data_IF_004036902210
#
_entry.id   IF_004036902210
#
_cell.length_a   1.000
_cell.length_b   1.000
_cell.length_c   1.000
_cell.angle_alpha   90.00
_cell.angle_beta   90.00
_cell.angle_gamma   90.00
#
_symmetry.space_group_name_H-M   'P 1'
#
loop_
_entity.id
_entity.type
_entity.pdbx_description
1 polymer ?
#
# COMPACT_ATOMS: atom_id res chain seq x y z
N UNK A 1 -18.93 2.42 1.75
CA UNK A 1 -18.30 1.75 2.28
C UNK A 1 -17.27 2.70 3.29
N UNK A 2 -17.19 2.65 4.59
CA UNK A 2 -16.38 3.89 4.91
C UNK A 2 -15.50 3.17 6.20
N UNK A 3 -14.31 3.66 6.96
CA UNK A 3 -13.35 3.15 7.52
C UNK A 3 -12.60 4.25 8.14
N UNK A 4 -12.29 4.42 9.19
CA UNK A 4 -11.04 5.33 9.82
C UNK A 4 -9.85 5.39 10.23
N UNK A 5 -9.35 6.48 9.67
CA UNK A 5 -7.78 6.43 10.42
C UNK A 5 -7.59 6.83 12.04
N UNK A 6 -7.02 6.24 12.87
CA UNK A 6 -6.80 6.82 14.53
C UNK A 6 -7.63 6.52 15.36
N UNK A 7 -7.82 6.47 16.25
CA UNK A 7 -8.28 6.26 17.21
C UNK A 7 -9.71 7.18 17.34
N UNK A 8 -10.87 6.71 18.04
CA UNK A 8 -12.20 6.90 17.89
C UNK A 8 -11.84 8.78 18.63
N UNK A 9 -11.25 9.29 19.52
CA UNK A 9 -11.31 10.81 19.56
C UNK A 9 -10.27 12.05 18.80
N UNK A 10 -9.97 11.13 17.59
CA UNK A 10 -8.78 11.50 16.51
C UNK A 10 -9.00 11.12 15.47
N UNK A 11 -9.82 10.40 14.98
CA UNK A 11 -10.24 9.79 13.90
C UNK A 11 -10.24 10.42 12.50
N UNK A 12 -9.56 10.11 11.52
CA UNK A 12 -10.46 10.53 10.02
C UNK A 12 -11.01 9.44 9.27
N UNK A 13 -12.15 10.12 8.88
CA UNK A 13 -12.77 9.39 8.02
C UNK A 13 -12.09 9.47 6.74
N UNK A 14 -12.40 7.92 6.13
CA UNK A 14 -11.83 7.21 4.55
C UNK A 14 -12.83 6.64 4.02
N UNK A 15 -13.10 6.61 2.55
CA UNK A 15 -13.15 5.59 1.65
C UNK A 15 -12.47 4.05 2.44
N UNK A 16 -13.61 2.83 2.64
CA UNK A 16 -12.99 1.51 2.68
C UNK A 16 -11.72 1.10 1.88
N UNK A 17 -11.68 1.62 0.77
CA UNK A 17 -10.53 1.64 -0.32
C UNK A 17 -9.58 2.87 -0.15
N UNK A 18 -8.83 2.68 -0.53
CA UNK A 18 -7.43 3.68 -1.00
C UNK A 18 -7.20 3.34 -2.26
N UNK A 19 -6.37 4.86 -3.13
CA UNK A 19 -5.71 3.63 -4.09
C UNK A 19 -3.89 4.06 -3.89
N UNK A 20 -2.87 3.20 -3.93
CA UNK A 20 -2.05 3.13 -3.99
C UNK A 20 -1.35 3.94 -5.61
N UNK A 21 -0.52 4.55 -5.13
CA UNK A 21 -0.36 5.83 -5.93
C UNK A 21 1.39 4.94 -6.82
N UNK A 22 1.94 4.33 -6.13
CA UNK A 22 3.34 3.81 -6.27
C UNK A 22 3.54 3.54 -8.05
N UNK A 23 2.07 3.03 -8.28
CA UNK A 23 2.55 2.44 -10.41
C UNK A 23 1.88 3.68 -10.91
N UNK A 24 2.15 4.96 -10.82
CA UNK A 24 2.18 6.33 -11.06
C UNK A 24 3.45 6.92 -10.66
N UNK A 25 3.88 6.94 -10.60
CA UNK A 25 5.46 7.14 -10.23
C UNK A 25 6.10 7.16 -11.23
N UNK A 26 6.08 6.20 -12.07
CA UNK A 26 6.99 5.98 -13.35
C UNK A 26 7.99 4.94 -12.58
N UNK A 27 8.90 5.35 -13.70
CA UNK A 27 10.23 4.43 -13.14
C UNK A 27 11.26 4.71 -12.28
N UNK A 28 11.76 4.28 -11.33
CA UNK A 28 12.58 4.79 -10.68
C UNK A 28 13.75 3.81 -10.44
N UNK A 29 14.23 3.51 -9.55
CA UNK A 29 15.70 2.35 -9.14
C UNK A 29 16.21 2.86 -7.44
N UNK A 30 16.20 2.08 -7.25
CA UNK A 30 16.74 1.67 -5.61
C UNK A 30 18.43 1.78 -5.61
N UNK A 31 19.27 2.17 -5.30
CA UNK A 31 20.45 2.02 -5.25
C UNK A 31 21.33 1.06 -4.46
N UNK A 32 21.70 0.15 -4.72
CA UNK A 32 22.47 -0.99 -4.18
C UNK A 32 23.68 -1.00 -4.28
N UNK A 33 24.59 -1.83 -3.58
CA UNK A 33 25.76 -2.40 -3.18
C UNK A 33 26.34 -2.66 -4.82
N UNK A 34 25.22 -3.81 -5.56
CA UNK A 34 25.56 -4.23 -6.81
C UNK A 34 24.91 -3.02 -7.98
N UNK A 35 24.76 -2.00 -7.67
CA UNK A 35 24.18 -1.11 -8.59
C UNK A 35 22.67 -0.78 -8.48
N UNK A 36 21.99 0.36 -9.41
CA UNK A 36 21.13 0.80 -9.35
C UNK A 36 19.57 -0.63 -9.67
N UNK A 37 19.01 -1.12 -8.50
CA UNK A 37 18.13 -2.07 -8.95
C UNK A 37 16.75 -1.72 -9.36
N UNK A 38 15.87 -1.56 -10.26
CA UNK A 38 14.56 -1.73 -10.65
C UNK A 38 13.42 -1.48 -9.66
N UNK A 39 12.90 -0.43 -9.34
CA UNK A 39 11.67 -0.64 -8.08
C UNK A 39 10.34 0.22 -8.51
N UNK A 40 10.40 0.75 -10.15
CA UNK A 40 9.44 1.21 -10.90
C UNK A 40 8.59 0.19 -11.44
N UNK A 41 7.11 0.96 -11.56
CA UNK A 41 6.24 -0.37 -12.55
C UNK A 41 6.31 0.15 -13.82
N UNK A 42 7.33 0.60 -14.68
CA UNK A 42 7.17 0.38 -16.01
C UNK A 42 7.22 2.09 -16.68
N UNK A 43 6.86 2.09 -17.29
CA UNK A 43 6.90 3.62 -18.10
C UNK A 43 5.30 3.90 -18.10
N UNK A 44 4.94 5.64 -18.03
CA UNK A 44 3.54 5.67 -17.49
C UNK A 44 2.90 7.39 -18.34
N UNK A 45 2.13 7.21 -18.34
CA UNK A 45 1.66 8.52 -19.27
C UNK A 45 1.19 9.24 -17.86
N UNK A 46 1.30 10.84 -17.79
CA UNK A 46 0.88 11.39 -17.15
C UNK A 46 -0.56 11.54 -16.94
N UNK A 47 -1.20 11.86 -18.22
CA UNK A 47 -2.16 12.46 -18.51
C UNK A 47 -2.93 11.46 -18.41
N UNK A 48 -2.87 9.99 -18.13
CA UNK A 48 -3.49 8.26 -17.97
C UNK A 48 -3.77 8.62 -16.20
N UNK A 49 -2.37 8.70 -15.55
CA UNK A 49 -2.03 9.09 -14.11
C UNK A 49 -3.13 9.72 -13.47
N UNK A 50 -3.23 10.96 -14.15
CA UNK A 50 -4.22 12.01 -13.67
C UNK A 50 -5.33 11.68 -13.60
N UNK A 51 -6.24 10.93 -15.14
CA UNK A 51 -7.08 10.16 -15.20
C UNK A 51 -7.52 9.28 -14.20
N UNK A 52 -6.67 8.38 -13.91
CA UNK A 52 -7.17 7.53 -13.04
C UNK A 52 -7.29 8.11 -11.62
N UNK A 53 -6.09 9.39 -11.25
CA UNK A 53 -7.14 9.99 -9.74
C UNK A 53 -8.09 10.61 -10.06
N UNK A 54 -8.55 11.22 -11.15
CA UNK A 54 -9.92 11.59 -10.85
C UNK A 54 -11.07 10.79 -10.97
N UNK A 55 -10.65 9.55 -11.59
CA UNK A 55 -11.86 8.53 -12.11
C UNK A 55 -12.15 7.67 -10.39
N UNK A 56 -10.78 8.05 -9.32
CA UNK A 56 -10.82 7.43 -7.85
C UNK A 56 -11.58 8.38 -7.22
N UNK A 57 -11.45 9.28 -7.55
CA UNK A 57 -12.56 10.60 -6.65
C UNK A 57 -13.83 10.50 -7.11
N UNK A 58 -14.05 10.16 -8.72
CA UNK A 58 -15.82 9.57 -9.11
C UNK A 58 -16.21 8.62 -8.48
N UNK A 59 -15.12 7.83 -8.37
CA UNK A 59 -15.56 6.52 -8.07
C UNK A 59 -16.07 6.16 -6.47
N UNK A 60 -15.74 7.84 -5.54
CA UNK A 60 -16.02 7.48 -3.98
C UNK A 60 -14.88 7.38 -3.53
N UNK A 61 -13.14 6.86 -4.01
CA UNK A 61 -11.91 6.89 -2.77
C UNK A 61 -11.68 8.26 -2.75
N UNK A 62 -11.58 8.25 -1.15
CA UNK A 62 -11.36 9.51 -0.50
C UNK A 62 -9.73 9.45 0.05
N UNK A 63 -9.14 8.25 -0.09
CA UNK A 63 -7.79 7.89 0.46
C UNK A 63 -6.44 7.91 -0.45
N UNK A 64 -5.67 8.62 -0.02
CA UNK A 64 -4.66 8.30 -1.45
C UNK A 64 -3.34 8.06 -0.55
N UNK A 65 -2.40 6.92 -1.18
CA UNK A 65 -1.49 6.28 -0.40
C UNK A 65 -0.16 6.45 -1.21
N UNK A 66 0.73 7.58 -1.33
CA UNK A 66 1.72 8.05 -2.21
C UNK A 66 3.25 8.10 -1.36
N UNK A 67 3.99 8.66 -1.83
CA UNK A 67 5.57 8.28 -1.54
C UNK A 67 6.48 9.48 -1.70
N UNK A 68 7.28 9.86 -1.22
CA UNK A 68 8.49 10.53 -1.59
C UNK A 68 9.75 10.15 -2.97
N UNK A 69 9.71 8.75 -2.73
CA UNK A 69 10.54 8.32 -3.54
C UNK A 69 9.67 7.11 -4.54
N UNK A 70 8.31 7.32 -4.61
CA UNK A 70 7.89 6.24 -6.14
C UNK A 70 7.83 7.76 -6.98
N UNK A 71 8.72 7.15 -7.89
CA UNK A 71 9.32 8.13 -9.26
C UNK A 71 10.18 8.94 -8.29
N UNK A 72 11.11 8.89 -7.50
CA UNK A 72 11.85 9.99 -6.90
C UNK A 72 10.67 11.39 -6.95
N UNK A 73 9.76 11.87 -6.28
CA UNK A 73 9.06 12.32 -5.79
C UNK A 73 7.77 12.67 -7.23
N UNK A 74 7.70 12.39 -8.05
CA UNK A 74 7.15 12.19 -9.64
C UNK A 74 5.85 11.95 -9.29
N UNK A 75 5.12 11.04 -8.38
CA UNK A 75 3.58 10.10 -8.13
C UNK A 75 3.23 11.58 -6.86
N UNK A 76 4.07 12.36 -6.20
CA UNK A 76 3.35 13.50 -5.29
C UNK A 76 2.80 14.46 -5.81
N UNK A 77 3.90 14.76 -7.40
CA UNK A 77 3.66 15.59 -7.96
C UNK A 77 2.44 15.48 -9.11
N UNK A 78 2.39 14.55 -9.38
CA UNK A 78 0.96 13.62 -9.92
C UNK A 78 -0.20 13.93 -9.43
N UNK A 79 -0.13 13.32 -8.48
CA UNK A 79 -1.03 13.26 -7.29
C UNK A 79 -1.82 14.97 -6.63
N UNK A 80 -0.99 15.63 -6.38
CA UNK A 80 -1.00 17.14 -6.15
C UNK A 80 -1.63 17.40 -7.38
N UNK A 81 -0.97 17.12 -8.34
CA UNK A 81 -2.07 18.01 -9.70
C UNK A 81 -3.10 17.89 -10.71
N UNK A 82 -3.48 16.35 -9.55
CA UNK A 82 -4.88 15.58 -10.54
C UNK A 82 -5.73 15.91 -9.85
N UNK A 83 -5.70 16.23 -8.25
CA UNK A 83 -6.92 16.73 -7.35
C UNK A 83 -6.74 18.06 -7.06
N UNK A 84 -6.05 18.96 -7.66
CA UNK A 84 -6.52 20.49 -7.51
C UNK A 84 -6.84 21.04 -6.17
N UNK A 85 -7.86 21.92 -6.86
CA UNK A 85 -9.17 22.22 -5.48
C UNK A 85 -9.75 21.01 -4.59
N UNK A 86 -9.64 19.98 -5.55
CA UNK A 86 -10.31 18.99 -4.75
C UNK A 86 -9.58 18.60 -3.48
N UNK A 87 -8.27 18.91 -3.15
CA UNK A 87 -7.46 18.21 -2.32
C UNK A 87 -7.76 18.48 -0.77
N UNK A 88 -8.71 19.07 -0.54
CA UNK A 88 -9.75 19.49 0.48
C UNK A 88 -10.61 18.00 0.89
N UNK A 89 -10.77 17.28 -0.54
CA UNK A 89 -12.37 15.77 -0.16
C UNK A 89 -11.31 14.96 0.51
N UNK A 90 -10.35 14.95 0.44
CA UNK A 90 -9.19 13.60 0.37
C UNK A 90 -8.33 13.53 1.73
N UNK A 91 -8.00 12.65 1.51
CA UNK A 91 -6.81 12.15 2.66
C UNK A 91 -5.84 11.55 1.99
N UNK A 92 -4.83 12.40 2.22
CA UNK A 92 -3.27 11.83 1.60
C UNK A 92 -2.24 11.02 2.48
N UNK A 93 -1.88 10.12 2.05
CA UNK A 93 -0.25 9.22 2.92
C UNK A 93 0.49 9.56 2.01
N UNK A 94 1.81 10.29 2.59
CA UNK A 94 3.02 10.02 1.94
C UNK A 94 4.34 9.42 3.15
N UNK A 95 5.29 9.54 2.62
CA UNK A 95 6.36 8.90 3.54
C UNK A 95 7.80 9.61 3.30
N UNK A 96 8.37 9.64 4.18
CA UNK A 96 9.44 10.79 4.25
C UNK A 96 10.83 9.67 4.55
N UNK A 97 11.93 9.93 4.64
CA UNK A 97 13.14 9.28 5.31
C UNK A 97 13.99 8.31 3.96
N UNK A 98 13.68 8.66 2.84
CA UNK A 98 14.37 8.43 1.39
C UNK A 98 15.21 9.47 0.98
N UNK A 99 16.39 9.39 0.76
CA UNK A 99 17.25 10.39 -0.14
C UNK A 99 16.97 10.22 -1.67
N UNK A 100 16.40 10.91 -2.38
CA UNK A 100 15.77 10.66 -3.52
C UNK A 100 16.71 11.72 -4.50
N UNK A 101 16.83 11.36 -5.69
CA UNK A 101 17.37 12.50 -6.88
C UNK A 101 16.32 12.51 -7.88
N UNK A 102 15.66 13.36 -8.30
CA UNK A 102 14.79 13.70 -9.35
C UNK A 102 15.09 13.67 -10.72
N UNK A 103 16.50 13.97 -11.18
CA UNK A 103 17.16 13.77 -12.14
C UNK A 103 17.19 12.33 -12.77
N UNK A 104 18.25 11.77 -11.68
CA UNK A 104 18.26 10.58 -12.48
C UNK A 104 18.02 9.66 -11.79
N UNK A 105 16.12 9.64 -10.86
CA UNK A 105 15.31 8.78 -10.93
C UNK A 105 15.71 7.51 -9.48
N UNK A 106 16.74 7.87 -9.11
CA UNK A 106 17.35 7.02 -8.03
C UNK A 106 17.09 7.25 -6.71
N UNK A 107 16.52 6.18 -6.07
CA UNK A 107 16.50 7.00 -4.51
C UNK A 107 17.93 6.01 -3.52
N UNK A 108 18.30 6.68 -2.99
CA UNK A 108 19.62 6.41 -2.13
C UNK A 108 18.60 5.97 -0.61
N UNK A 109 19.15 5.20 -0.03
CA UNK A 109 19.02 4.53 1.72
C UNK A 109 19.67 5.07 2.48
N UNK A 110 18.94 5.50 3.26
CA UNK A 110 20.19 6.43 4.26
C UNK A 110 19.15 6.56 5.84
N UNK A 111 18.98 5.13 6.63
CA UNK A 111 18.51 5.24 7.69
C UNK A 111 18.96 6.39 8.75
N UNK A 112 20.12 6.50 8.68
CA UNK A 112 21.07 7.23 9.61
C UNK A 112 20.81 8.73 10.01
N UNK A 113 19.90 9.36 8.70
CA UNK A 113 19.91 10.84 8.68
C UNK A 113 18.73 11.23 9.00
N UNK A 114 17.54 10.00 8.99
CA UNK A 114 16.06 10.32 8.84
C UNK A 114 15.60 11.42 9.90
N UNK A 115 15.90 10.95 11.28
CA UNK A 115 15.46 12.51 12.15
C UNK A 115 16.20 13.48 11.82
N UNK A 116 17.11 14.15 11.17
CA UNK A 116 17.77 15.13 10.93
C UNK A 116 17.27 15.42 9.38
N UNK A 117 16.42 14.98 8.84
CA UNK A 117 15.96 15.27 7.36
C UNK A 117 14.59 15.53 7.60
N UNK A 118 13.77 15.01 8.46
CA UNK A 118 12.23 14.45 8.68
C UNK A 118 11.66 15.75 8.36
N UNK A 119 12.09 17.19 9.14
CA UNK A 119 11.27 18.21 8.57
C UNK A 119 11.58 18.70 6.92
N UNK A 120 12.72 18.65 6.42
CA UNK A 120 12.97 19.02 5.27
C UNK A 120 12.10 18.08 4.63
N UNK A 121 12.16 16.45 4.37
CA UNK A 121 11.04 15.68 3.56
C UNK A 121 9.85 16.45 3.84
N UNK A 122 9.30 16.32 4.80
CA UNK A 122 7.59 17.03 5.15
C UNK A 122 7.64 18.25 4.03
N UNK A 123 8.13 19.56 4.13
CA UNK A 123 8.46 20.37 3.27
C UNK A 123 8.51 20.20 1.93
N UNK A 124 9.53 19.31 1.39
CA UNK A 124 9.58 18.53 0.25
C UNK A 124 7.85 18.39 -0.27
N UNK A 125 7.75 17.25 0.89
CA UNK A 125 6.67 16.66 -0.07
C UNK A 125 5.17 17.29 -0.14
N UNK A 126 4.99 18.39 1.18
CA UNK A 126 3.93 19.27 0.78
C UNK A 126 3.87 20.67 -0.42
N UNK A 127 5.35 20.71 -0.95
CA UNK A 127 5.67 21.26 -2.25
C UNK A 127 5.51 20.79 -3.16
N UNK A 128 5.76 18.88 -3.08
CA UNK A 128 5.18 18.49 -4.53
C UNK A 128 3.74 17.93 -4.33
N UNK A 129 3.27 17.96 -3.44
CA UNK A 129 1.56 17.73 -3.42
C UNK A 129 0.73 18.94 -3.45
N UNK A 130 1.68 19.85 -3.58
CA UNK A 130 1.14 21.32 -3.42
C UNK A 130 -0.31 21.42 -2.53
N UNK A 131 0.17 21.49 -1.36
CA UNK A 131 -0.68 21.50 -0.07
C UNK A 131 0.37 22.19 0.85
N UNK A 132 -0.69 22.87 2.21
CA UNK A 132 -0.17 23.34 3.42
C UNK A 132 -0.03 22.14 4.59
N UNK A 133 -0.89 20.89 4.16
CA UNK A 133 -0.85 19.84 5.33
C UNK A 133 -0.99 18.52 4.77
N UNK A 134 -0.20 17.78 5.72
CA UNK A 134 -0.08 15.78 4.51
C UNK A 134 -1.48 15.54 6.16
N UNK A 135 -2.21 14.51 5.79
CA UNK A 135 -3.28 13.88 6.26
C UNK A 135 -2.32 12.66 7.24
N UNK A 136 -1.69 12.19 6.60
CA UNK A 136 -1.14 10.81 7.11
C UNK A 136 0.39 10.70 7.03
N UNK A 137 1.49 10.93 7.60
CA UNK A 137 2.77 10.90 7.25
C UNK A 137 3.61 9.31 7.84
N UNK A 138 4.21 8.59 7.23
CA UNK A 138 4.59 7.53 7.45
C UNK A 138 5.83 7.53 7.09
N UNK A 139 6.27 6.79 8.08
CA UNK A 139 8.00 6.22 7.90
C UNK A 139 7.75 4.93 7.32
N UNK A 140 8.37 4.47 6.23
CA UNK A 140 8.81 4.43 5.19
C UNK A 140 9.11 2.89 5.53
N UNK A 141 8.66 1.24 4.52
CA UNK A 141 9.36 0.24 5.07
C UNK A 141 10.99 0.03 5.05
N UNK A 142 11.01 0.05 5.97
CA UNK A 142 12.74 -0.04 5.92
C UNK A 142 13.57 -0.88 7.14
N UNK A 143 14.71 -1.03 7.44
CA UNK A 143 15.53 -1.93 8.19
C UNK A 143 15.96 -0.81 9.85
N UNK A 144 15.14 -0.01 9.99
CA UNK A 144 15.38 1.19 10.98
C UNK A 144 15.28 0.33 12.54
N UNK A 145 16.14 0.35 13.26
CA UNK A 145 16.22 -0.14 14.31
C UNK A 145 14.91 0.73 15.45
N UNK A 146 14.35 -0.35 16.13
CA UNK A 146 13.09 -0.03 17.01
C UNK A 146 13.23 1.10 17.91
N UNK A 147 14.42 0.95 18.18
CA UNK A 147 14.75 2.14 19.57
C UNK A 147 15.38 3.24 18.83
N UNK A 148 15.54 3.33 17.82
CA UNK A 148 15.99 4.73 17.04
C UNK A 148 14.91 5.13 15.98
N UNK A 149 13.74 4.29 16.14
CA UNK A 149 12.41 4.80 15.67
C UNK A 149 11.83 6.07 16.49
N UNK A 150 12.11 5.42 17.63
CA UNK A 150 11.40 7.04 19.22
C UNK A 150 11.42 8.38 18.96
N UNK A 151 13.12 8.62 18.32
CA UNK A 151 13.13 9.94 18.47
C UNK A 151 12.15 10.69 16.42
N UNK A 152 12.23 9.56 15.78
CA UNK A 152 11.49 9.95 14.96
C UNK A 152 9.61 10.13 15.66
N UNK A 153 9.07 9.30 16.13
CA UNK A 153 7.88 9.12 16.65
C UNK A 153 8.06 10.83 17.10
N UNK A 154 8.33 11.10 17.97
CA UNK A 154 8.27 11.92 19.01
C UNK A 154 8.55 13.68 17.87
N UNK A 155 9.53 13.82 16.88
CA UNK A 155 9.18 14.70 16.20
C UNK A 155 7.90 14.99 15.12
N UNK A 156 7.30 13.37 15.21
CA UNK A 156 5.98 13.34 13.73
C UNK A 156 5.03 13.74 15.24
N UNK A 157 5.02 13.89 16.73
CA UNK A 157 4.38 14.31 17.83
C UNK A 157 4.39 15.95 17.58
N UNK A 158 5.83 16.57 17.20
CA UNK A 158 5.68 17.66 17.30
C UNK A 158 5.43 18.55 15.81
N UNK A 159 5.71 17.69 14.46
CA UNK A 159 4.76 18.18 13.06
C UNK A 159 3.39 17.69 13.44
N UNK A 160 2.69 16.92 14.24
CA UNK A 160 1.01 17.04 14.31
C UNK A 160 0.95 18.75 15.54
N UNK A 161 1.71 18.76 16.30
CA UNK A 161 1.27 20.06 17.16
C UNK A 161 1.18 21.78 15.95
N UNK A 162 2.16 21.10 15.33
CA UNK A 162 3.00 22.27 14.14
C UNK A 162 1.51 22.34 13.18
N UNK A 163 0.90 21.45 12.91
CA UNK A 163 -0.33 21.45 11.99
C UNK A 163 -0.12 21.01 10.49
N UNK A 164 1.61 20.69 10.37
CA UNK A 164 2.18 20.08 8.88
C UNK A 164 1.38 18.63 8.83
N UNK A 165 1.59 17.74 9.67
CA UNK A 165 0.67 16.77 9.72
C UNK A 165 -0.50 16.60 10.51
N UNK A 166 -1.65 15.83 10.32
CA UNK A 166 -2.65 15.45 10.73
C UNK A 166 -2.39 13.87 11.85
N UNK A 167 -1.83 12.88 11.50
CA UNK A 167 -1.34 11.86 12.00
C UNK A 167 -0.54 11.68 11.29
N UNK A 168 0.33 10.33 12.06
CA UNK A 168 1.26 9.10 11.10
C UNK A 168 0.80 7.92 11.61
N UNK A 169 1.79 7.38 11.01
CA UNK A 169 1.92 5.72 11.24
C UNK A 169 3.54 5.20 10.69
N UNK A 170 3.59 4.07 10.65
CA UNK A 170 5.00 2.93 10.33
C UNK A 170 4.03 2.07 8.93
N UNK A 171 5.10 2.39 7.91
CA UNK A 171 4.60 1.02 6.91
C UNK A 171 6.04 0.19 7.45
N UNK A 172 5.45 -1.05 7.88
CA UNK A 172 6.30 -2.35 8.35
C UNK A 172 5.76 -3.51 8.53
N UNK A 173 6.43 -4.45 8.22
CA UNK A 173 5.62 -6.27 7.96
C UNK A 173 6.27 -6.66 9.47
N UNK A 174 7.17 -5.64 10.36
CA UNK A 174 7.46 -6.38 11.82
C UNK A 174 6.65 -5.50 12.82
N UNK A 175 6.54 -6.64 13.78
CA UNK A 175 5.56 -6.28 15.13
C UNK A 175 6.07 -5.49 16.31
N UNK A 176 7.78 -5.42 16.24
CA UNK A 176 8.08 -5.17 17.18
C UNK A 176 8.41 -3.29 16.99
N UNK A 177 8.54 -2.94 15.92
CA UNK A 177 8.11 -2.31 15.22
C UNK A 177 6.72 -1.58 14.85
N UNK A 178 5.97 -1.98 14.78
CA UNK A 178 4.68 -1.49 14.56
C UNK A 178 4.16 -1.08 16.65
N UNK A 179 4.86 -1.86 16.95
CA UNK A 179 4.46 -1.18 18.71
C UNK A 179 5.09 -0.02 18.99
N UNK A 180 6.20 0.24 18.46
CA UNK A 180 6.85 1.60 18.94
C UNK A 180 5.95 2.61 18.45
N UNK A 181 5.09 2.34 17.22
CA UNK A 181 4.56 3.54 16.68
C UNK A 181 3.28 3.70 17.15
N UNK A 182 2.60 2.33 17.55
CA UNK A 182 0.96 2.13 18.45
C UNK A 182 1.28 2.90 19.74
N UNK A 183 2.69 3.17 20.25
CA UNK A 183 2.00 4.14 21.63
C UNK A 183 2.29 5.15 21.81
N UNK A 184 2.45 5.91 20.15
CA UNK A 184 2.04 7.49 20.07
C UNK A 184 0.17 7.66 19.97
N UNK A 185 0.40 9.17 20.48
CA UNK A 185 -0.98 9.30 20.59
C UNK A 185 -1.18 9.82 19.88
N UNK A 186 -0.77 10.05 18.47
CA UNK A 186 -1.05 10.81 17.34
C UNK A 186 -0.73 9.33 15.98
N UNK A 187 -0.55 8.67 16.71
CA UNK A 187 -0.48 7.09 15.55
C UNK A 187 -1.48 7.09 14.77
N UNK A 188 -1.91 7.00 13.51
CA UNK A 188 -3.16 6.82 13.00
C UNK A 188 -3.39 5.00 12.48
N UNK A 189 -2.36 4.83 12.29
CA UNK A 189 -2.58 3.38 11.35
C UNK A 189 -0.99 2.63 11.36
N UNK A 190 -0.79 1.58 10.97
CA UNK A 190 0.37 1.22 10.55
C UNK A 190 0.08 0.41 9.02
N UNK A 191 0.90 0.19 7.88
CA UNK A 191 0.96 0.14 6.70
C UNK A 191 1.34 -1.20 6.63
N UNK A 192 0.97 -2.33 5.93
CA UNK A 192 2.14 -4.20 6.06
C UNK A 192 0.96 -4.55 4.49
N UNK A 193 1.72 -5.85 4.66
CA UNK A 193 1.23 -6.46 3.24
C UNK A 193 0.29 -7.16 3.98
N UNK A 194 -0.93 -7.48 3.22
CA UNK A 194 -1.99 -8.06 3.41
C UNK A 194 -2.59 -8.63 2.66
N UNK A 195 -2.64 -9.80 2.33
CA UNK A 195 -3.56 -10.54 0.97
C UNK A 195 -4.02 -11.99 1.33
N UNK A 196 -4.44 -12.30 0.24
CA UNK A 196 -4.59 -14.54 0.15
C UNK A 196 -3.25 -15.04 0.65
N UNK A 197 -2.14 -14.29 -0.35
CA UNK A 197 -1.15 -15.53 -0.40
C UNK A 197 -0.04 -14.18 1.28
N UNK A 198 -0.21 -13.59 1.64
CA UNK A 198 0.23 -13.37 2.80
C UNK A 198 -0.45 -12.45 3.90
N UNK A 199 -0.76 -13.31 4.59
CA UNK A 199 -1.40 -12.70 6.30
C UNK A 199 -0.62 -12.16 7.46
N UNK A 200 -1.17 -11.10 8.28
CA UNK A 200 0.04 -10.95 9.28
C UNK A 200 -0.94 -10.65 10.15
N UNK A 201 -1.41 -11.59 10.91
CA UNK A 201 -2.40 -11.78 12.23
C UNK A 201 -1.73 -10.78 13.71
N UNK A 202 -0.53 -10.76 13.79
CA UNK A 202 0.06 -10.31 14.77
C UNK A 202 0.00 -8.87 14.76
N UNK A 203 0.08 -8.12 13.62
CA UNK A 203 -0.14 -6.42 13.55
C UNK A 203 -1.41 -6.49 13.52
N UNK A 204 -2.67 -7.21 12.55
CA UNK A 204 -3.86 -6.89 12.70
C UNK A 204 -4.60 -6.77 14.20
N UNK A 205 -3.82 -7.86 14.98
CA UNK A 205 -3.80 -7.89 16.78
C UNK A 205 -3.60 -6.62 17.13
N UNK A 206 -2.93 -6.08 16.39
CA UNK A 206 -2.07 -4.92 17.46
C UNK A 206 -2.67 -3.45 17.05
N UNK A 207 -3.16 -4.09 15.78
CA UNK A 207 -4.01 -2.64 15.21
C UNK A 207 -5.36 -2.45 15.97
N UNK A 208 -5.70 -3.86 16.37
CA UNK A 208 -7.57 -4.02 16.86
C UNK A 208 -7.04 -3.35 18.05
N UNK A 209 -6.00 -4.01 18.76
CA UNK A 209 -6.28 -3.42 20.59
C UNK A 209 -5.79 -2.04 20.67
N UNK A 210 -5.47 -1.30 19.62
CA UNK A 210 -4.55 0.25 19.63
C UNK A 210 -5.72 0.59 18.95
N UNK A 211 -7.09 0.79 18.27
CA UNK A 211 -7.79 1.23 18.07
C UNK A 211 -7.26 2.33 16.85
N UNK A 212 -6.23 1.36 15.90
CA UNK A 212 -5.40 1.81 14.71
C UNK A 212 -5.79 0.68 13.58
N UNK A 213 -5.46 1.80 12.22
CA UNK A 213 -5.85 1.24 10.70
C UNK A 213 -4.81 0.40 10.61
N UNK A 214 -5.91 -0.88 9.69
CA UNK A 214 -4.50 -1.64 9.05
C UNK A 214 -4.98 -1.08 7.34
N UNK A 215 -3.84 -0.38 7.27
CA UNK A 215 -3.54 0.31 5.64
C UNK A 215 -2.74 -0.94 5.09
N UNK A 216 -3.50 -1.63 4.40
CA UNK A 216 -2.84 -2.50 3.70
C UNK A 216 -2.72 -2.63 1.92
N UNK A 217 -1.14 -2.65 2.19
CA UNK A 217 -0.56 -2.80 1.11
C UNK A 217 -0.21 -3.80 0.05
N UNK A 218 -0.25 -3.84 -1.02
CA UNK A 218 -0.12 -5.60 -2.21
C UNK A 218 -1.50 -6.50 -1.87
N UNK A 219 -2.60 -5.98 -1.48
CA UNK A 219 -3.46 -6.72 -1.11
C UNK A 219 -4.11 -7.29 -2.44
N UNK A 220 -3.69 -6.85 -3.74
CA UNK A 220 -3.46 -7.89 -5.18
C UNK A 220 -2.38 -8.83 -5.30
N UNK A 221 -1.29 -9.14 -4.55
CA UNK A 221 -0.06 -9.73 -4.85
C UNK A 221 0.83 -8.88 -5.82
N UNK A 222 0.73 -7.71 -6.01
CA UNK A 222 1.47 -7.73 -6.85
C UNK A 222 0.56 -7.58 -8.34
N UNK A 223 -0.45 -7.70 -8.15
CA UNK A 223 -1.77 -8.04 -9.15
C UNK A 223 -1.82 -9.36 -9.65
N UNK A 224 -1.19 -10.27 -9.36
CA UNK A 224 -1.75 -12.05 -9.37
C UNK A 224 -3.15 -12.29 -9.25
N UNK A 225 -3.17 -11.69 -8.03
CA UNK A 225 -4.65 -12.19 -7.57
C UNK A 225 -5.85 -11.44 -8.28
N UNK A 226 -5.51 -10.88 -9.62
CA UNK A 226 -6.47 -10.76 -10.86
C UNK A 226 -6.69 -11.86 -11.34
N UNK A 227 -5.65 -12.60 -11.29
CA UNK A 227 -5.91 -13.90 -12.07
C UNK A 227 -5.67 -13.76 -13.96
N UNK A 228 -5.09 -12.62 -13.97
CA UNK A 228 -4.78 -12.60 -15.42
C UNK A 228 -3.45 -12.86 -16.02
N UNK A 229 -2.62 -13.38 -15.23
CA UNK A 229 -1.11 -13.94 -15.62
C UNK A 229 -1.27 -15.43 -15.40
N UNK A 230 -0.43 -16.09 -16.62
CA UNK A 230 -0.05 -16.94 -16.73
C UNK A 230 1.23 -17.29 -16.68
N UNK A 231 1.59 -19.03 -16.45
CA UNK A 231 3.22 -19.42 -16.94
C UNK A 231 4.14 -18.55 -18.01
N UNK A 232 3.79 -17.80 -18.46
CA UNK A 232 3.74 -17.36 -20.15
C UNK A 232 3.95 -15.93 -19.95
N UNK A 233 3.61 -15.54 -18.75
CA UNK A 233 3.57 -13.95 -18.42
C UNK A 233 4.73 -13.38 -18.52
N UNK A 234 5.13 -12.19 -18.95
CA UNK A 234 6.58 -11.54 -18.89
C UNK A 234 6.67 -9.76 -18.68
N UNK A 235 7.36 -9.39 -18.09
CA UNK A 235 7.65 -7.99 -18.02
C UNK A 235 8.54 -7.40 -18.25
N UNK A 236 8.46 -5.75 -19.26
CA UNK A 236 9.58 -5.50 -19.37
C UNK A 236 10.93 -5.02 -18.48
N UNK A 237 11.76 -4.69 -18.60
CA UNK A 237 13.24 -4.57 -18.10
C UNK A 237 13.16 -3.48 -16.94
N UNK A 238 11.82 -2.52 -17.55
CA UNK A 238 12.17 -0.79 -16.16
C UNK A 238 10.84 -1.62 -15.47
N UNK A 239 10.00 -2.73 -14.96
CA UNK A 239 9.37 -3.04 -14.55
C UNK A 239 9.65 -4.43 -13.31
N UNK A 240 9.80 -3.55 -12.12
CA UNK A 240 10.25 -4.44 -10.38
C UNK A 240 10.27 -5.80 -10.58
N UNK A 241 8.62 -6.27 -11.52
CA UNK A 241 8.33 -7.60 -12.30
C UNK A 241 9.06 -8.50 -12.84
N UNK A 242 10.04 -7.96 -13.59
CA UNK A 242 10.56 -8.45 -14.84
C UNK A 242 11.50 -9.45 -14.45
N UNK A 243 11.66 -9.59 -13.13
CA UNK A 243 12.34 -10.87 -12.13
C UNK A 243 11.56 -12.32 -12.03
N UNK A 244 10.15 -11.89 -12.05
CA UNK A 244 8.99 -13.17 -12.30
C UNK A 244 9.38 -13.72 -12.87
N UNK A 245 9.81 -15.10 -12.92
CA UNK A 245 9.29 -16.24 -13.97
C UNK A 245 8.61 -17.08 -13.09
N UNK A 246 7.35 -16.91 -13.57
CA UNK A 246 6.07 -17.82 -13.34
C UNK A 246 6.25 -19.18 -13.33
N UNK A 247 7.05 -19.61 -14.20
CA UNK A 247 7.37 -21.50 -14.34
C UNK A 247 8.09 -21.67 -13.04
N UNK A 248 9.29 -20.79 -12.13
CA UNK A 248 9.31 -20.82 -10.73
C UNK A 248 8.60 -21.75 -9.99
N UNK A 249 8.41 -23.10 -8.98
CA UNK A 249 7.52 -23.10 -8.35
C UNK A 249 6.77 -22.71 -7.57
N UNK A 250 7.80 -21.67 -6.79
CA UNK A 250 7.07 -20.46 -6.01
C UNK A 250 5.82 -19.84 -7.11
N UNK A 251 6.20 -19.17 -8.13
CA UNK A 251 5.36 -18.79 -8.52
C UNK A 251 3.88 -19.28 -9.20
N UNK A 252 4.32 -20.81 -9.83
CA UNK A 252 3.88 -21.57 -10.23
C UNK A 252 2.91 -22.11 -9.06
N UNK A 253 3.10 -22.27 -8.25
CA UNK A 253 2.19 -22.06 -6.52
C UNK A 253 1.08 -21.66 -6.48
N UNK A 254 1.45 -19.75 -6.30
CA UNK A 254 0.52 -18.97 -6.58
C UNK A 254 -0.28 -18.45 -7.25
N UNK A 255 -0.13 -18.80 -8.81
CA UNK A 255 -1.00 -19.25 -9.80
C UNK A 255 -2.23 -20.31 -9.58
N UNK A 256 -1.71 -21.96 -9.18
CA UNK A 256 -2.57 -22.66 -8.92
C UNK A 256 -3.29 -21.98 -7.53
N UNK A 257 -2.52 -21.66 -6.51
CA UNK A 257 -4.00 -20.68 -5.42
C UNK A 257 -4.84 -20.09 -6.46
N UNK A 258 -4.80 -18.70 -6.92
CA UNK A 258 -5.66 -18.19 -7.82
C UNK A 258 -6.64 -18.92 -8.52
N UNK A 259 -6.30 -20.00 -9.40
CA UNK A 259 -6.66 -21.03 -9.80
C UNK A 259 -8.34 -21.33 -9.04
N UNK A 260 -7.37 -22.08 -7.42
CA UNK A 260 -8.17 -23.00 -6.51
C UNK A 260 -9.42 -21.65 -6.04
N UNK A 261 -8.88 -20.60 -5.38
CA UNK A 261 -9.61 -19.44 -5.52
C UNK A 261 -10.62 -18.90 -6.21
N UNK A 262 -10.93 -18.99 -7.35
CA UNK A 262 -11.87 -18.71 -8.56
C UNK A 262 -12.99 -18.61 -8.30
N UNK A 263 -13.64 -20.19 -7.92
CA UNK A 263 -15.36 -19.74 -7.41
C UNK A 263 -15.65 -19.07 -6.73
N UNK A 264 -14.75 -19.19 -5.20
CA UNK A 264 -14.85 -18.49 -3.98
C UNK A 264 -15.18 -17.22 -4.18
N UNK A 265 -14.10 -16.74 -4.60
CA UNK A 265 -13.71 -14.68 -4.80
C UNK A 265 -14.58 -14.00 -6.06
N UNK A 266 -15.04 -15.12 -7.02
CA UNK A 266 -15.94 -14.63 -7.64
C UNK A 266 -17.34 -14.87 -7.77
N UNK A 267 -17.70 -15.74 -6.48
CA UNK A 267 -19.13 -15.25 -6.07
C UNK A 267 -20.00 -14.07 -5.88
N UNK A 268 -21.30 -14.19 -6.19
CA UNK A 268 -22.39 -12.40 -5.91
C UNK A 268 -21.77 -11.62 -7.33
N UNK A 269 -21.04 -12.65 -8.37
CA UNK A 269 -20.73 -11.57 -9.70
C UNK A 269 -19.57 -10.84 -9.34
N UNK A 270 -18.49 -10.83 -8.78
CA UNK A 270 -17.45 -10.40 -8.21
C UNK A 270 -16.45 -10.76 -9.09
N UNK A 271 -15.21 -9.51 -9.61
CA UNK A 271 -14.12 -10.06 -10.07
C UNK A 271 -13.63 -10.91 -9.23
N UNK A 272 -12.37 -11.45 -9.63
CA UNK A 272 -11.16 -11.94 -8.83
C UNK A 272 -10.62 -10.74 -7.98
N UNK A 273 -10.17 -9.93 -8.50
CA UNK A 273 -9.89 -8.64 -8.25
C UNK A 273 -10.70 -7.95 -6.76
N UNK A 274 -11.79 -8.04 -6.95
CA UNK A 274 -13.21 -7.79 -6.04
C UNK A 274 -13.15 -8.67 -4.85
N UNK A 275 -13.20 -10.15 -4.86
CA UNK A 275 -12.92 -11.04 -4.28
C UNK A 275 -11.81 -10.93 -3.38
N UNK A 276 -10.96 -10.71 -4.15
CA UNK A 276 -9.48 -10.74 -3.29
C UNK A 276 -9.54 -9.60 -1.74
N UNK A 277 -9.75 -8.16 -2.58
CA UNK A 277 -10.01 -6.93 -1.81
C UNK A 277 -11.44 -7.48 -0.58
N UNK A 278 -12.21 -8.16 -1.24
CA UNK A 278 -13.68 -8.26 -0.14
C UNK A 278 -12.59 -9.19 0.68
N UNK A 279 -11.99 -10.39 0.71
CA UNK A 279 -11.34 -11.29 1.83
C UNK A 279 -10.50 -10.28 2.60
N UNK A 280 -9.43 -9.08 1.97
CA UNK A 280 -9.52 -7.82 2.96
C UNK A 280 -10.17 -7.60 4.23
N UNK A 281 -11.24 -7.21 3.32
CA UNK A 281 -12.47 -6.31 4.63
C UNK A 281 -12.79 -7.41 5.36
N UNK A 282 -13.12 -8.53 5.20
CA UNK A 282 -13.54 -9.74 6.15
C UNK A 282 -12.30 -10.24 7.17
N UNK A 283 -11.06 -9.71 7.14
CA UNK A 283 -10.04 -10.01 7.77
C UNK A 283 -10.38 -9.17 8.93
N UNK A 284 -10.75 -7.78 8.88
CA UNK A 284 -10.64 -6.86 10.25
C UNK A 284 -11.86 -5.92 9.60
N UNK A 285 -12.24 -5.26 10.68
CA UNK A 285 -13.34 -3.85 10.48
C UNK A 285 -12.13 -3.04 9.96
N UNK A 286 -10.72 -3.05 10.34
CA UNK A 286 -9.88 -2.00 10.83
C UNK A 286 -9.10 -1.97 9.49
N UNK A 287 -9.39 -3.06 8.29
CA UNK A 287 -8.54 -3.02 6.60
C UNK A 287 -8.62 -1.92 6.21
N UNK A 288 -7.92 -1.47 5.66
CA UNK A 288 -7.68 -0.44 4.10
C UNK A 288 -7.10 -1.09 3.51
N UNK A 289 -7.68 -1.53 2.22
CA UNK A 289 -6.72 -1.78 1.36
C UNK A 289 -6.32 -0.80 0.56
N UNK A 290 -4.92 -0.79 -0.01
CA UNK A 290 -4.91 0.59 -1.05
C UNK A 290 -4.40 -0.51 -2.34
N UNK A 291 -4.68 -1.11 -3.30
CA UNK A 291 -4.33 -1.37 -4.34
C UNK A 291 -3.69 -0.28 -5.53
N UNK A 292 -2.87 -0.53 -5.86
CA UNK A 292 -2.27 0.07 -7.30
C UNK A 292 -2.95 0.36 -8.52
N UNK A 293 -2.96 1.23 -9.15
CA UNK A 293 -3.78 1.29 -10.57
C UNK A 293 -3.14 2.32 -11.28
N UNK A 294 -2.85 2.03 -12.64
CA UNK A 294 -2.10 2.49 -13.53
C UNK A 294 -3.16 3.36 -15.02
N UNK A 295 -4.39 3.23 -14.72
CA UNK A 295 -5.47 3.64 -15.62
C UNK A 295 -6.80 3.51 -14.74
N UNK A 296 -7.99 3.96 -15.54
CA UNK A 296 -9.04 4.63 -15.47
C UNK A 296 -10.16 3.59 -14.39
N UNK A 297 -9.96 2.14 -15.66
CA UNK A 297 -10.54 0.76 -15.70
C UNK A 297 -10.28 0.24 -14.35
N UNK A 298 -8.47 0.31 -14.35
CA UNK A 298 -8.04 -0.66 -12.87
C UNK A 298 -8.88 0.39 -11.66
N UNK A 299 -8.75 1.66 -11.75
CA UNK A 299 -9.33 2.30 -10.56
C UNK A 299 -10.50 1.49 -10.84
N UNK A 300 -11.81 1.92 -11.47
CA UNK A 300 -12.96 1.92 -11.17
C UNK A 300 -13.59 0.07 -11.15
N UNK A 301 -12.85 -0.89 -11.55
CA UNK A 301 -12.52 -2.12 -10.77
C UNK A 301 -12.47 -2.21 -9.23
N UNK A 302 -11.61 -1.80 -9.13
CA UNK A 302 -11.25 -2.02 -7.50
C UNK A 302 -12.36 -0.98 -6.93
N UNK A 303 -12.67 0.06 -7.19
CA UNK A 303 -13.49 0.89 -6.58
C UNK A 303 -14.94 0.54 -6.22
N UNK A 304 -15.57 -0.40 -7.45
CA UNK A 304 -16.67 -1.18 -7.31
C UNK A 304 -16.72 -2.31 -6.33
N UNK A 305 -15.33 -3.01 -5.68
CA UNK A 305 -15.49 -3.36 -4.61
C UNK A 305 -16.41 -3.40 -3.47
N UNK A 306 -16.35 -2.10 -3.40
CA UNK A 306 -16.78 -1.53 -2.37
C UNK A 306 -18.19 -1.74 -2.48
N UNK A 307 -19.02 -1.89 -3.42
CA UNK A 307 -20.08 -2.12 -3.29
C UNK A 307 -20.39 -3.79 -3.21
N UNK A 308 -19.84 -4.47 -3.17
CA UNK A 308 -19.83 -5.78 -2.72
C UNK A 308 -19.73 -6.06 -1.02
N UNK A 309 -18.85 -5.38 -0.65
CA UNK A 309 -18.29 -5.50 0.55
C UNK A 309 -17.16 -6.41 1.25
N UNK A 310 -17.18 -6.85 2.50
CA UNK A 310 -16.26 -8.09 2.84
C UNK A 310 -17.27 -9.33 2.31
N UNK A 311 -16.23 -10.09 2.15
CA UNK A 311 -16.96 -11.91 2.27
C UNK A 311 -17.36 -12.31 3.41
N UNK A 312 -18.41 -12.59 2.96
CA UNK A 312 -19.15 -13.87 4.17
C UNK A 312 -18.40 -14.46 4.93
N UNK A 313 -18.75 -14.87 6.23
CA UNK A 313 -18.32 -15.93 7.28
C UNK A 313 -17.86 -17.26 6.12
N UNK A 314 -18.45 -17.90 5.48
CA UNK A 314 -18.36 -18.80 5.07
C UNK A 314 -17.90 -19.19 3.52
N UNK A 315 -17.78 -17.75 2.98
CA UNK A 315 -16.62 -17.79 1.89
C UNK A 315 -15.54 -17.40 2.37
N UNK A 316 -15.31 -16.55 3.41
CA UNK A 316 -13.84 -16.43 4.19
C UNK A 316 -13.16 -17.75 4.87
N UNK A 317 -13.83 -18.25 5.12
CA UNK A 317 -13.73 -19.68 5.82
C UNK A 317 -13.00 -20.79 4.90
N UNK A 318 -13.94 -20.68 3.71
CA UNK A 318 -13.63 -21.66 2.33
C UNK A 318 -12.73 -20.89 1.82
N UNK A 319 -12.11 -19.99 1.36
CA UNK A 319 -11.09 -18.98 0.94
C UNK A 319 -9.58 -19.68 1.61
N UNK A 320 -9.56 -19.66 2.93
CA UNK A 320 -8.65 -19.91 3.77
C UNK A 320 -8.08 -21.38 4.04
N UNK A 321 -9.64 -21.96 3.54
CA UNK A 321 -8.64 -23.44 3.51
C UNK A 321 -8.13 -23.89 2.29
N UNK A 322 -9.03 -23.38 1.12
CA UNK A 322 -8.13 -23.72 -0.24
C UNK A 322 -6.68 -22.95 -0.06
N UNK A 323 -6.42 -21.69 0.79
CA UNK A 323 -5.02 -21.63 0.50
C UNK A 323 -4.50 -22.45 1.22
N UNK A 324 -4.51 -23.07 2.85
CA UNK A 324 -4.54 -23.41 3.37
C UNK A 324 -3.88 -25.15 2.45
N UNK A 325 -4.89 -25.83 1.82
CA UNK A 325 -4.47 -26.99 1.23
C UNK A 325 -3.78 -26.99 0.04
N UNK A 326 -3.67 -25.78 -0.72
CA UNK A 326 -2.58 -25.79 -1.51
C UNK A 326 -1.34 -25.46 -0.96
N UNK A 327 -1.33 -24.75 0.19
CA UNK A 327 0.27 -24.52 0.71
C UNK A 327 0.74 -26.13 1.27
N UNK A 328 -0.02 -26.97 1.39
CA UNK A 328 0.52 -28.24 2.08
C UNK A 328 0.81 -29.12 1.54
N UNK A 329 0.25 -29.04 -0.16
CA UNK A 329 0.25 -29.58 -1.44
C UNK A 329 1.82 -28.95 -1.77
N UNK A 330 2.42 -27.87 -2.05
CA UNK A 330 3.29 -27.36 -2.28
C UNK A 330 4.36 -27.65 -1.67
N UNK A 331 4.48 -27.46 0.14
CA UNK A 331 5.38 -27.91 0.92
C UNK A 331 5.67 -29.27 1.01
N UNK A 332 4.82 -30.39 0.46
CA UNK A 332 4.99 -31.79 -0.08
C UNK A 332 5.58 -31.54 -1.24
N UNK A 333 5.26 -31.40 -2.27
CA UNK A 333 6.19 -31.01 -3.84
C UNK A 333 7.53 -30.89 -3.40
N UNK A 334 7.90 -30.13 -2.53
CA UNK A 334 9.39 -29.49 -2.20
C UNK A 334 10.20 -30.29 -1.30
N UNK A 335 9.45 -30.98 -0.08
CA UNK A 335 10.02 -32.09 0.88
C UNK A 335 10.78 -33.05 0.07
N UNK A 336 9.91 -33.67 -1.09
CA UNK A 336 10.44 -34.55 -1.62
C UNK A 336 11.35 -34.86 -2.66
#
# INVERSE_FOLDING_TARGET
MKRRLGRADNSIEVSALGMGCWAIGGPWSILREAGPRTAGWGDVDDAESIRAVQAALDAGITFFDTAANYGCGHSEQILGKALGDRRKDVVIATKFGHRIDPETRIMHGDDDVIVEKLREDCEDSLRRLNTDYIDLYQLPAGNLDPKKAVPVRELLEELVKEGKIRAYGWSTDHLDRAEVFAEGANCASIQFSLSLVNDNPEIVSLCEANDLACVNKKPLASGILTGKFTADSTFPENDMRHAIDFKDPQWAGTLRMVDGLRDVLTSGGRTLAQGALAWVWARSDRTIPIPGARNEKQVRENAAAMAHGPLTSAEFEEANRVVASIREELDHEQGG
#
